data_IF_693071304396
#
_entry.id   IF_693071304396
#
_cell.length_a   1.000
_cell.length_b   1.000
_cell.length_c   1.000
_cell.angle_alpha   90.00
_cell.angle_beta   90.00
_cell.angle_gamma   90.00
#
_symmetry.space_group_name_H-M   'P 1'
#
loop_
_entity.id
_entity.type
_entity.pdbx_description
1 polymer ?
#
# COMPACT_ATOMS: atom_id res chain seq x y z
N UNK A 1 -4.92 -10.45 -19.73
CA UNK A 1 -4.33 -9.56 -20.59
C UNK A 1 -3.24 -8.90 -20.57
N UNK A 2 -1.82 -8.31 -21.12
CA UNK A 2 -0.95 -7.57 -20.58
C UNK A 2 -1.72 -5.97 -20.37
N UNK A 3 -1.07 -5.33 -19.74
CA UNK A 3 -1.77 -4.04 -18.64
C UNK A 3 -0.64 -3.10 -19.23
N UNK A 4 1.15 -3.78 -19.63
CA UNK A 4 2.09 -2.60 -19.75
C UNK A 4 2.85 -2.95 -20.67
N UNK A 5 3.51 -2.71 -21.45
CA UNK A 5 4.66 -3.22 -22.19
C UNK A 5 6.23 -3.52 -21.26
N UNK A 6 6.85 -4.36 -21.76
CA UNK A 6 7.72 -5.81 -20.83
C UNK A 6 7.10 -6.27 -19.96
N UNK A 7 5.68 -6.91 -20.17
CA UNK A 7 4.90 -7.66 -18.89
C UNK A 7 5.54 -9.18 -19.31
N UNK A 8 6.00 -10.33 -18.70
CA UNK A 8 6.00 -11.59 -18.65
C UNK A 8 4.77 -12.12 -19.09
N UNK A 9 5.41 -13.46 -20.33
CA UNK A 9 4.12 -13.92 -20.68
C UNK A 9 3.77 -15.35 -19.80
N UNK A 10 2.92 -14.33 -19.12
CA UNK A 10 2.64 -16.00 -17.77
C UNK A 10 1.32 -16.27 -18.45
N UNK A 11 1.50 -18.19 -18.49
CA UNK A 11 0.12 -18.62 -18.97
C UNK A 11 -0.55 -19.43 -17.75
N UNK A 12 -1.73 -19.55 -17.62
CA UNK A 12 -1.98 -20.79 -17.05
C UNK A 12 -1.24 -22.59 -17.28
N UNK A 13 -1.36 -23.24 -18.34
CA UNK A 13 -0.23 -24.07 -18.55
C UNK A 13 1.04 -23.78 -17.34
N UNK A 14 1.94 -22.52 -17.89
CA UNK A 14 3.48 -22.64 -17.00
C UNK A 14 2.87 -22.47 -15.72
N UNK A 15 1.90 -21.92 -14.93
CA UNK A 15 1.70 -21.84 -13.16
C UNK A 15 1.11 -23.63 -13.23
N UNK A 16 0.44 -24.02 -13.85
CA UNK A 16 0.31 -25.82 -13.66
C UNK A 16 1.79 -26.36 -13.36
N UNK A 17 2.80 -26.43 -13.99
CA UNK A 17 3.78 -27.09 -14.55
C UNK A 17 4.67 -26.42 -13.11
N UNK A 18 4.86 -25.14 -12.69
CA UNK A 18 5.37 -24.69 -11.64
C UNK A 18 4.80 -25.48 -10.82
N UNK A 19 3.33 -25.21 -10.34
CA UNK A 19 3.12 -26.20 -9.20
C UNK A 19 3.24 -27.48 -9.21
N UNK A 20 3.04 -28.60 -10.57
CA UNK A 20 3.77 -30.07 -10.12
C UNK A 20 5.20 -30.06 -9.84
N UNK A 21 6.06 -29.46 -10.14
CA UNK A 21 7.67 -28.98 -10.30
C UNK A 21 7.76 -28.92 -8.49
N UNK A 22 7.10 -28.00 -8.09
CA UNK A 22 7.39 -27.55 -7.00
C UNK A 22 6.61 -27.60 -6.04
N UNK A 23 5.07 -28.02 -5.92
CA UNK A 23 4.47 -28.07 -4.95
C UNK A 23 3.04 -29.33 -5.29
N UNK A 24 3.85 -30.74 -5.76
CA UNK A 24 3.08 -31.83 -5.84
C UNK A 24 1.35 -31.88 -5.15
N UNK A 25 1.56 -31.81 -3.88
CA UNK A 25 0.33 -31.60 -3.55
C UNK A 25 -0.45 -30.71 -3.60
N UNK A 26 -0.45 -30.15 -4.25
CA UNK A 26 -1.17 -28.72 -5.20
C UNK A 26 -1.77 -29.11 -6.49
N UNK A 27 -0.92 -30.00 -7.38
CA UNK A 27 -0.55 -30.37 -8.56
C UNK A 27 -1.94 -30.33 -9.15
N UNK A 28 -2.91 -31.23 -8.95
CA UNK A 28 -4.25 -31.48 -8.90
C UNK A 28 -5.22 -30.82 -8.76
N UNK A 29 -5.21 -29.52 -8.09
CA UNK A 29 -6.19 -28.32 -7.49
C UNK A 29 -6.65 -27.34 -8.63
N UNK A 30 -7.96 -27.34 -8.71
CA UNK A 30 -8.47 -26.11 -9.86
C UNK A 30 -7.32 -24.91 -9.82
N UNK A 31 -7.29 -24.60 -11.27
CA UNK A 31 -6.45 -23.73 -11.14
C UNK A 31 -7.25 -22.40 -12.16
N UNK A 32 -7.44 -21.35 -11.74
CA UNK A 32 -8.72 -20.36 -12.82
C UNK A 32 -7.59 -19.23 -12.41
N UNK A 33 -7.82 -17.99 -13.51
CA UNK A 33 -7.28 -16.68 -13.53
C UNK A 33 -8.01 -16.22 -12.82
N UNK A 34 -7.87 -15.14 -11.90
CA UNK A 34 -8.62 -13.91 -11.28
C UNK A 34 -9.04 -12.64 -12.37
N UNK A 35 -10.41 -12.83 -12.60
CA UNK A 35 -10.49 -11.78 -13.55
C UNK A 35 -9.78 -10.18 -13.37
N UNK A 36 -10.41 -9.69 -12.00
CA UNK A 36 -9.54 -8.63 -11.81
C UNK A 36 -8.28 -8.67 -11.26
N UNK A 37 -7.11 -9.21 -12.06
CA UNK A 37 -5.50 -9.11 -11.54
C UNK A 37 -5.09 -8.06 -11.00
N UNK A 38 -4.10 -8.24 -10.08
CA UNK A 38 -3.23 -6.87 -9.60
C UNK A 38 -2.35 -6.52 -10.71
N UNK A 39 -1.79 -4.86 -10.21
CA UNK A 39 -1.31 -4.28 -11.47
C UNK A 39 0.30 -4.73 -11.13
N UNK A 40 0.23 -5.64 -10.51
CA UNK A 40 1.87 -5.90 -9.82
C UNK A 40 2.01 -7.11 -10.20
N UNK A 41 1.07 -7.86 -9.67
CA UNK A 41 0.66 -9.28 -9.85
C UNK A 41 -0.24 -10.44 -10.79
N UNK A 42 0.12 -11.08 -11.48
CA UNK A 42 -0.48 -11.87 -12.15
C UNK A 42 -1.44 -13.14 -10.92
N UNK A 43 -2.53 -13.62 -10.99
CA UNK A 43 -3.30 -13.92 -10.05
C UNK A 43 -3.80 -15.35 -10.10
N UNK A 44 -3.86 -16.39 -10.13
CA UNK A 44 -5.01 -17.64 -10.23
C UNK A 44 -5.03 -18.07 -8.47
N UNK A 45 -6.28 -18.50 -8.73
CA UNK A 45 -7.33 -19.08 -7.84
C UNK A 45 -6.82 -20.51 -7.99
N UNK A 46 -6.17 -21.52 -6.85
CA UNK A 46 -5.85 -22.36 -6.43
C UNK A 46 -6.85 -23.74 -5.64
N UNK A 47 -7.98 -23.87 -6.27
CA UNK A 47 -9.07 -24.40 -5.32
C UNK A 47 -10.09 -23.72 -4.65
N UNK A 48 -10.16 -23.68 -3.62
CA UNK A 48 -11.50 -23.05 -2.69
C UNK A 48 -10.37 -21.42 -1.74
N UNK A 49 -9.07 -21.96 -1.47
CA UNK A 49 -8.73 -21.56 -0.56
C UNK A 49 -7.00 -21.05 -0.47
N UNK A 50 -6.50 -21.24 -1.91
CA UNK A 50 -5.33 -20.35 -2.29
C UNK A 50 -5.48 -19.51 -3.39
N UNK A 51 -4.08 -19.27 -3.66
CA UNK A 51 -4.10 -17.86 -4.16
C UNK A 51 -3.11 -18.09 -5.07
N UNK A 52 -2.27 -18.34 -6.43
CA UNK A 52 -0.71 -18.09 -6.84
C UNK A 52 -0.51 -16.45 -7.68
N UNK A 53 0.22 -16.43 -6.73
CA UNK A 53 0.62 -14.42 -6.93
C UNK A 53 2.01 -14.93 -7.98
N UNK A 54 2.06 -14.45 -9.36
CA UNK A 54 3.53 -14.19 -10.02
C UNK A 54 3.52 -12.56 -10.39
N UNK A 55 4.78 -12.21 -10.19
CA UNK A 55 5.42 -10.90 -10.79
C UNK A 55 4.86 -10.47 -12.24
N UNK A 56 4.43 -9.58 -12.96
CA UNK A 56 4.20 -9.01 -13.98
C UNK A 56 5.02 -9.09 -14.30
N UNK A 57 6.41 -7.80 -14.21
CA UNK A 57 7.28 -7.42 -14.33
C UNK A 57 8.58 -7.90 -13.96
N UNK A 58 9.82 -7.94 -14.88
CA UNK A 58 11.22 -8.58 -14.33
C UNK A 58 11.45 -8.18 -13.31
N UNK A 59 11.47 -6.49 -12.31
CA UNK A 59 11.98 -5.75 -11.51
C UNK A 59 10.83 -6.60 -10.43
N UNK A 60 9.56 -7.60 -10.07
CA UNK A 60 8.54 -7.84 -9.44
C UNK A 60 9.17 -8.89 -8.35
N UNK A 61 10.38 -9.27 -8.77
CA UNK A 61 11.34 -11.01 -7.81
C UNK A 61 11.72 -10.00 -6.59
N UNK A 62 11.93 -8.94 -6.42
CA UNK A 62 12.56 -8.35 -5.57
C UNK A 62 11.51 -8.27 -3.89
N UNK A 63 10.07 -7.96 -4.17
CA UNK A 63 8.86 -7.58 -3.64
C UNK A 63 8.19 -9.09 -3.48
N UNK A 64 8.46 -9.97 -3.78
CA UNK A 64 8.44 -11.37 -3.46
C UNK A 64 9.18 -11.78 -2.51
N UNK A 65 10.52 -11.39 -2.80
CA UNK A 65 11.06 -11.73 -1.46
C UNK A 65 11.01 -11.13 -0.14
N UNK A 66 10.87 -9.60 -0.43
CA UNK A 66 10.06 -9.35 0.71
C UNK A 66 8.75 -9.59 1.71
N UNK A 67 8.37 -10.16 0.62
CA UNK A 67 6.83 -10.79 0.99
C UNK A 67 7.02 -11.55 2.06
N UNK A 68 7.55 -12.36 1.39
CA UNK A 68 7.97 -13.79 1.75
C UNK A 68 8.74 -14.05 3.35
N UNK A 69 9.70 -13.09 3.56
CA UNK A 69 10.40 -12.51 4.92
C UNK A 69 9.83 -11.52 6.29
N UNK A 70 9.11 -10.54 5.41
CA UNK A 70 7.95 -9.74 6.32
C UNK A 70 6.97 -10.10 6.84
N UNK A 71 6.35 -10.44 6.12
CA UNK A 71 4.79 -11.05 6.22
C UNK A 71 4.84 -11.81 7.26
N UNK A 72 5.30 -13.44 7.70
CA UNK A 72 5.48 -14.12 8.45
C UNK A 72 5.76 -13.37 10.07
N UNK A 73 6.64 -12.08 9.76
CA UNK A 73 7.35 -11.62 10.92
C UNK A 73 6.49 -10.85 11.58
N UNK A 74 5.32 -10.04 10.63
CA UNK A 74 4.50 -9.17 11.21
C UNK A 74 3.00 -9.66 11.72
N UNK A 75 2.44 -10.55 10.78
CA UNK A 75 1.43 -11.13 11.44
C UNK A 75 1.04 -11.70 12.83
N UNK A 76 2.32 -11.75 13.61
CA UNK A 76 1.66 -12.46 14.88
C UNK A 76 1.17 -11.29 15.69
N UNK A 77 2.01 -10.04 15.44
CA UNK A 77 1.60 -8.99 16.36
C UNK A 77 0.66 -7.84 15.81
N UNK A 78 0.13 -8.13 14.67
CA UNK A 78 -1.26 -7.49 14.39
C UNK A 78 -2.82 -8.28 14.32
N UNK A 79 -3.65 -6.97 14.70
CA UNK A 79 -4.99 -7.15 15.43
C UNK A 79 -5.60 -7.68 13.89
N UNK A 80 -5.46 -7.69 13.12
CA UNK A 80 -5.70 -7.66 11.45
C UNK A 80 -4.98 -8.76 10.51
N UNK A 81 -6.10 -9.84 10.34
CA UNK A 81 -5.52 -10.60 9.41
C UNK A 81 -4.65 -10.02 7.96
N UNK A 82 -3.32 -10.25 7.40
CA UNK A 82 -2.62 -9.44 6.37
C UNK A 82 -2.72 -10.89 5.99
N UNK A 83 -1.67 -11.13 4.07
CA UNK A 83 -1.94 -11.64 3.32
C UNK A 83 -0.80 -12.77 4.22
N UNK A 84 -1.45 -13.91 4.13
CA UNK A 84 -0.59 -15.24 4.52
C UNK A 84 0.02 -15.92 3.59
N UNK A 85 1.53 -16.02 2.91
CA UNK A 85 2.41 -17.07 1.75
C UNK A 85 2.57 -18.28 2.78
N UNK A 86 2.25 -18.69 2.07
CA UNK A 86 1.96 -20.35 2.42
C UNK A 86 2.77 -21.77 1.37
N UNK A 87 3.33 -21.10 0.19
CA UNK A 87 4.28 -21.13 -0.59
C UNK A 87 5.56 -20.51 -0.97
N UNK A 88 6.36 -20.81 -1.45
CA UNK A 88 7.69 -19.82 -2.15
C UNK A 88 8.11 -20.53 -2.89
N UNK A 89 7.75 -20.05 -4.58
CA UNK A 89 8.31 -20.84 -5.57
C UNK A 89 9.38 -20.44 -6.28
N UNK A 90 10.40 -21.10 -6.74
CA UNK A 90 11.76 -20.53 -7.45
C UNK A 90 11.65 -20.26 -8.98
N UNK A 91 12.32 -20.34 -9.48
CA UNK A 91 12.64 -19.82 -10.94
C UNK A 91 12.08 -21.11 -11.18
N UNK A 92 11.74 -21.24 -12.63
CA UNK A 92 11.14 -22.54 -13.58
C UNK A 92 10.45 -22.74 -14.40
N UNK A 93 10.16 -23.63 -15.46
CA UNK A 93 9.15 -24.08 -16.45
C UNK A 93 8.98 -22.74 -17.41
N UNK A 94 10.01 -21.78 -17.65
CA UNK A 94 9.49 -20.57 -18.43
C UNK A 94 9.01 -19.55 -17.41
N UNK A 95 9.29 -19.54 -16.48
CA UNK A 95 9.06 -18.53 -15.38
C UNK A 95 10.62 -18.04 -14.61
N UNK A 96 10.86 -16.60 -14.92
CA UNK A 96 12.32 -16.44 -14.74
C UNK A 96 12.45 -15.96 -13.17
N UNK A 97 11.35 -15.53 -12.57
CA UNK A 97 11.18 -14.61 -11.04
C UNK A 97 10.92 -15.86 -9.88
N UNK A 98 11.14 -15.46 -9.04
CA UNK A 98 10.21 -16.38 -7.89
C UNK A 98 8.75 -15.61 -7.89
N UNK A 99 7.74 -16.85 -7.16
CA UNK A 99 6.25 -16.67 -7.12
C UNK A 99 6.00 -16.98 -6.00
N UNK A 100 4.80 -16.61 -4.91
CA UNK A 100 4.24 -17.33 -4.43
C UNK A 100 2.87 -17.37 -4.05
N UNK A 101 2.77 -18.61 -3.17
CA UNK A 101 0.71 -19.11 -2.93
C UNK A 101 0.50 -18.36 -1.83
N UNK A 102 -0.43 -17.60 -1.62
CA UNK A 102 -0.93 -17.61 -0.60
C UNK A 102 -2.12 -18.12 -0.17
N UNK A 103 -3.05 -18.11 1.32
CA UNK A 103 -3.94 -18.28 1.22
C UNK A 103 -4.75 -17.16 0.83
N UNK A 104 -6.11 -17.78 0.31
CA UNK A 104 -6.80 -16.49 -0.32
C UNK A 104 -8.04 -16.18 0.81
N UNK A 105 -8.47 -14.78 0.93
CA UNK A 105 -9.26 -14.30 1.93
C UNK A 105 -10.02 -13.73 1.24
N UNK A 106 -11.22 -14.63 1.58
CA UNK A 106 -12.89 -13.91 0.86
C UNK A 106 -13.00 -12.57 1.87
N UNK A 107 -13.30 -11.36 0.76
CA UNK A 107 -14.13 -10.42 1.20
C UNK A 107 -14.42 -9.09 0.37
N UNK A 108 -14.45 -7.58 0.53
CA UNK A 108 -15.32 -6.94 -0.44
C UNK A 108 -14.30 -5.41 -0.03
N UNK A 109 -14.90 -4.75 -0.48
CA UNK A 109 -14.29 -3.46 -0.23
C UNK A 109 -15.43 -2.33 0.31
N UNK A 110 -16.63 -2.79 0.92
CA UNK A 110 -17.79 -2.43 1.50
C UNK A 110 -17.82 -2.13 3.01
N UNK A 111 -17.09 -0.94 3.21
CA UNK A 111 -17.38 -0.25 4.98
C UNK A 111 -19.16 -0.19 5.34
N UNK A 112 -19.52 -0.75 6.35
CA UNK A 112 -20.94 -0.80 6.99
C UNK A 112 -21.03 -0.04 8.02
N UNK A 113 -19.46 0.33 9.08
CA UNK A 113 -19.75 0.98 10.27
C UNK A 113 -18.07 1.84 10.27
N UNK A 114 -18.55 3.03 9.93
CA UNK A 114 -17.35 3.78 9.93
C UNK A 114 -16.74 4.26 10.96
N UNK A 115 -17.58 4.43 12.48
CA UNK A 115 -16.61 4.60 13.30
C UNK A 115 -15.74 3.26 13.98
N UNK A 116 -16.42 2.15 13.93
CA UNK A 116 -15.86 0.87 14.37
C UNK A 116 -14.46 0.45 13.21
N UNK A 117 -14.87 1.20 12.01
CA UNK A 117 -14.00 0.77 11.23
C UNK A 117 -12.46 1.52 11.85
N UNK A 118 -12.52 2.89 11.75
CA UNK A 118 -12.08 3.93 12.12
C UNK A 118 -11.27 3.56 13.76
N UNK A 119 -11.54 3.06 14.17
CA UNK A 119 -11.22 2.87 15.42
C UNK A 119 -10.51 1.31 15.43
N UNK A 120 -10.71 0.65 14.76
CA UNK A 120 -9.94 -0.84 14.23
C UNK A 120 -8.84 -0.61 13.61
N UNK A 121 -8.75 -0.13 12.65
CA UNK A 121 -7.85 0.86 11.67
C UNK A 121 -6.55 1.61 12.65
N UNK A 122 -7.53 2.18 13.45
CA UNK A 122 -6.15 2.92 14.59
C UNK A 122 -5.49 1.74 15.40
N UNK A 123 -6.20 1.01 15.37
CA UNK A 123 -5.36 0.25 16.40
C UNK A 123 -4.63 -0.91 15.88
N UNK A 124 -4.82 -1.24 14.62
CA UNK A 124 -4.04 -1.90 13.78
C UNK A 124 -2.45 -0.90 13.66
N UNK A 125 -2.58 0.18 13.02
CA UNK A 125 -1.78 1.02 12.61
C UNK A 125 -0.80 1.17 14.26
N UNK A 126 -0.90 1.14 15.20
CA UNK A 126 -0.50 1.28 16.36
C UNK A 126 0.15 0.10 16.81
N UNK A 127 -0.75 -1.45 16.32
CA UNK A 127 -0.04 -2.10 16.51
C UNK A 127 1.30 -2.16 15.69
N UNK A 128 1.15 -2.02 14.25
CA UNK A 128 2.39 -2.57 13.38
C UNK A 128 3.50 -1.46 13.40
N UNK A 129 3.10 -0.28 14.12
CA UNK A 129 4.11 0.49 14.34
C UNK A 129 4.78 0.39 15.77
N UNK A 130 4.29 -0.71 16.51
CA UNK A 130 4.89 -1.22 18.15
C UNK A 130 5.38 -2.50 17.85
N UNK A 131 5.69 -3.08 16.16
CA UNK A 131 6.56 -4.26 15.70
C UNK A 131 7.86 -4.42 16.00
N UNK A 132 8.88 -4.98 16.67
CA UNK A 132 10.46 -4.63 16.77
C UNK A 132 10.86 -4.63 14.99
N UNK A 133 11.81 -3.76 15.24
CA UNK A 133 12.36 -3.25 13.94
C UNK A 133 13.77 -4.02 14.10
N UNK A 134 14.09 -5.29 13.29
CA UNK A 134 15.40 -5.56 12.52
C UNK A 134 16.04 -4.75 12.09
N UNK A 135 17.30 -4.83 12.44
CA UNK A 135 18.63 -4.06 11.76
C UNK A 135 18.41 -3.97 10.13
N UNK A 136 17.83 -4.96 9.35
CA UNK A 136 17.76 -5.08 8.24
C UNK A 136 16.30 -4.79 7.65
N UNK A 137 15.54 -4.33 8.37
CA UNK A 137 14.36 -4.16 7.63
C UNK A 137 14.20 -3.62 6.45
N UNK A 138 13.77 -3.36 5.36
CA UNK A 138 13.56 -2.34 4.39
C UNK A 138 13.34 -1.17 4.51
N UNK A 139 13.71 -0.15 3.92
CA UNK A 139 12.74 1.15 4.10
C UNK A 139 11.14 1.08 3.23
N UNK A 140 10.42 1.80 3.92
CA UNK A 140 8.96 1.98 2.96
C UNK A 140 9.07 2.53 1.94
N UNK A 141 8.29 2.67 0.91
CA UNK A 141 8.11 3.16 -0.52
C UNK A 141 7.93 4.99 -0.07
N UNK A 142 6.91 5.28 1.17
CA UNK A 142 6.75 6.21 1.32
C UNK A 142 7.19 6.59 3.18
N UNK A 143 8.64 5.88 3.47
CA UNK A 143 9.22 5.86 4.55
C UNK A 143 9.73 7.19 5.35
N UNK A 144 10.03 8.14 4.39
CA UNK A 144 10.47 9.29 4.94
C UNK A 144 10.15 10.52 4.11
N UNK A 145 9.39 11.18 4.89
CA UNK A 145 9.64 12.79 4.18
C UNK A 145 10.25 13.55 4.87
N UNK A 146 11.51 14.08 3.86
CA UNK A 146 12.29 14.75 4.56
C UNK A 146 12.57 15.90 3.38
N UNK A 147 12.98 17.20 3.54
CA UNK A 147 13.34 17.89 2.96
C UNK A 147 14.91 17.45 2.26
N UNK A 148 14.91 17.05 1.15
CA UNK A 148 16.75 16.74 0.70
C UNK A 148 16.80 17.47 0.35
N UNK A 149 18.18 17.99 -0.13
CA UNK A 149 19.14 18.72 -0.53
C UNK A 149 19.16 18.52 -1.63
N UNK A 150 18.53 19.54 -2.67
CA UNK A 150 19.13 19.31 -3.96
C UNK A 150 20.10 19.16 -4.49
N UNK A 151 19.93 17.92 -5.12
CA UNK A 151 21.07 17.61 -5.57
C UNK A 151 21.36 15.94 -6.08
N UNK A 152 20.38 14.82 -5.24
CA UNK A 152 20.15 13.81 -5.34
C UNK A 152 19.69 12.81 -6.82
N UNK A 153 20.11 13.08 -8.26
CA UNK A 153 19.84 12.44 -9.32
C UNK A 153 19.62 10.57 -9.02
N UNK A 154 18.47 9.69 -8.83
CA UNK A 154 18.47 8.38 -9.10
C UNK A 154 17.36 8.08 -9.11
N UNK A 155 16.90 7.51 -9.98
CA UNK A 155 15.23 6.55 -10.32
C UNK A 155 15.15 5.17 -9.81
N UNK A 156 14.82 4.74 -8.29
CA UNK A 156 14.92 3.38 -7.76
C UNK A 156 13.46 3.23 -7.28
N UNK A 157 13.29 2.13 -7.45
CA UNK A 157 11.98 1.58 -6.77
C UNK A 157 12.39 1.50 -5.33
N UNK A 158 11.98 1.92 -4.26
CA UNK A 158 12.02 2.48 -2.78
C UNK A 158 12.81 3.87 -2.30
N UNK A 159 13.08 4.94 -3.53
CA UNK A 159 13.78 6.42 -2.75
C UNK A 159 12.07 6.87 -2.15
N UNK A 160 12.42 7.69 -1.19
CA UNK A 160 11.86 8.58 -0.19
C UNK A 160 10.99 9.20 -1.51
N UNK A 161 10.00 9.91 -1.48
CA UNK A 161 8.73 10.89 -1.90
C UNK A 161 9.53 11.96 -1.35
N UNK A 162 10.86 12.61 -1.28
CA UNK A 162 10.90 13.92 -0.71
C UNK A 162 10.26 14.93 -1.69
N UNK A 163 9.41 15.88 -0.33
CA UNK A 163 8.61 16.95 -1.08
C UNK A 163 9.73 17.68 -2.53
N UNK A 164 11.03 17.89 -2.63
CA UNK A 164 11.37 18.45 -3.08
C UNK A 164 10.72 17.98 -4.72
N UNK A 165 10.84 17.02 -5.17
CA UNK A 165 10.91 16.09 -6.34
C UNK A 165 8.93 16.79 -6.61
N UNK A 166 8.31 16.36 -5.57
CA UNK A 166 7.19 16.83 -5.79
C UNK A 166 6.82 18.12 -5.63
N UNK A 167 7.66 19.06 -5.78
CA UNK A 167 7.03 20.19 -5.07
C UNK A 167 6.43 20.81 -6.75
N UNK A 168 7.30 20.38 -8.10
CA UNK A 168 6.95 20.97 -9.13
C UNK A 168 5.62 20.11 -9.87
N UNK A 169 5.51 19.62 -9.27
CA UNK A 169 4.13 18.47 -9.74
C UNK A 169 3.04 18.61 -9.17
N UNK A 170 3.60 19.08 -7.77
CA UNK A 170 2.24 19.46 -7.17
C UNK A 170 1.64 20.80 -6.75
N UNK A 171 2.82 21.58 -7.22
CA UNK A 171 2.08 23.16 -7.68
C UNK A 171 1.57 22.80 -8.92
N UNK A 172 1.69 22.32 -9.97
CA UNK A 172 0.79 22.06 -11.22
C UNK A 172 -0.62 21.74 -10.84
N UNK A 173 -0.85 20.52 -10.29
CA UNK A 173 -1.79 20.19 -9.54
C UNK A 173 -2.87 21.00 -9.21
N UNK A 174 -1.94 21.84 -8.50
CA UNK A 174 -2.98 22.36 -7.62
C UNK A 174 -3.23 23.54 -8.01
N UNK A 175 -2.46 23.84 -9.48
CA UNK A 175 -2.88 24.99 -10.00
C UNK A 175 -4.24 24.89 -10.91
N UNK A 176 -3.87 23.38 -11.21
CA UNK A 176 -5.27 22.89 -12.07
C UNK A 176 -6.76 22.97 -10.94
N UNK A 177 -6.28 22.40 -9.66
CA UNK A 177 -7.28 22.54 -8.69
C UNK A 177 -8.19 24.10 -8.67
N UNK A 178 -6.92 24.84 -9.09
CA UNK A 178 -7.45 26.22 -8.87
C UNK A 178 -8.32 27.01 -7.50
N UNK A 179 -7.24 25.88 -6.31
CA UNK A 179 -7.87 26.09 -4.89
C UNK A 179 -6.26 26.89 -3.74
N UNK A 180 -6.29 28.08 -3.85
CA UNK A 180 -5.31 28.40 -3.14
C UNK A 180 -5.33 27.88 -1.64
N UNK A 181 -5.90 27.36 -0.82
CA UNK A 181 -5.62 27.00 0.40
C UNK A 181 -5.21 25.27 0.20
N UNK A 182 -4.78 24.80 -1.20
CA UNK A 182 -4.38 23.47 -0.60
C UNK A 182 -2.25 23.96 -1.24
N UNK A 183 -1.96 25.22 -1.79
CA UNK A 183 -0.93 25.76 -1.82
C UNK A 183 -0.78 26.32 -0.55
N UNK A 184 -1.25 26.60 0.64
CA UNK A 184 -1.19 27.21 1.86
C UNK A 184 -1.26 26.03 2.75
N UNK A 185 -1.63 24.84 2.40
CA UNK A 185 -1.89 23.31 2.91
C UNK A 185 0.21 22.75 2.86
N UNK A 186 -0.01 22.69 1.39
CA UNK A 186 1.55 22.07 1.04
C UNK A 186 2.64 23.25 1.29
N UNK A 187 2.95 24.52 1.35
CA UNK A 187 3.42 25.17 2.21
C UNK A 187 4.00 24.62 3.55
N UNK A 188 2.90 24.99 4.16
CA UNK A 188 2.74 24.80 5.40
C UNK A 188 3.40 23.21 5.74
N UNK A 189 3.03 22.12 5.02
CA UNK A 189 3.73 21.21 5.26
C UNK A 189 5.15 20.55 5.24
N UNK A 190 5.78 21.88 4.11
CA UNK A 190 7.39 22.03 3.79
C UNK A 190 7.86 22.41 4.80
N UNK A 191 7.28 23.20 5.90
CA UNK A 191 7.88 23.57 6.75
C UNK A 191 8.01 22.85 7.92
N UNK A 192 6.63 21.53 8.17
CA UNK A 192 6.96 20.37 9.45
C UNK A 192 8.52 19.93 9.61
N UNK A 193 8.75 19.87 10.92
CA UNK A 193 10.24 18.94 11.29
C UNK A 193 9.53 17.47 10.75
N UNK A 194 11.13 17.08 9.91
CA UNK A 194 11.04 15.52 9.64
C UNK A 194 10.78 15.08 10.94
N UNK A 195 10.53 13.84 10.88
CA UNK A 195 10.61 12.62 12.32
C UNK A 195 11.74 12.10 12.42
N UNK A 196 12.72 12.52 13.85
CA UNK A 196 13.32 12.65 14.17
C UNK A 196 13.66 11.46 15.37
N UNK A 197 12.64 10.75 15.51
CA UNK A 197 12.55 9.36 16.22
C UNK A 197 13.24 8.04 15.67
N UNK A 198 13.35 7.58 16.45
CA UNK A 198 13.20 5.65 15.47
C UNK A 198 12.21 5.37 14.12
N UNK A 199 12.94 4.75 13.05
CA UNK A 199 11.68 4.34 11.99
C UNK A 199 10.53 3.39 12.70
N UNK A 200 9.67 3.06 12.39
CA UNK A 200 8.77 1.87 12.59
C UNK A 200 7.73 1.44 11.38
N UNK A 201 7.61 0.32 11.62
CA UNK A 201 7.11 -0.18 10.58
C UNK A 201 5.90 0.61 10.23
N UNK A 202 5.61 0.43 9.19
CA UNK A 202 4.32 0.87 8.22
C UNK A 202 3.87 0.71 6.95
N UNK A 203 2.99 0.45 6.39
CA UNK A 203 2.34 0.03 5.33
C UNK A 203 2.04 0.39 4.70
N UNK A 204 2.66 2.02 4.07
CA UNK A 204 3.21 3.12 3.22
C UNK A 204 2.47 3.10 2.30
N UNK A 205 0.89 2.61 2.01
CA UNK A 205 -0.46 2.65 1.52
C UNK A 205 -1.58 2.32 1.61
N UNK A 206 -1.31 2.65 3.02
CA UNK A 206 -2.93 2.54 3.79
C UNK A 206 -4.00 3.16 2.67
N UNK A 207 -4.59 2.60 1.92
CA UNK A 207 -5.98 3.11 1.28
C UNK A 207 -7.22 1.82 1.12
N UNK A 208 -8.02 2.52 0.86
CA UNK A 208 -9.72 1.87 0.72
C UNK A 208 -9.08 0.76 -0.01
N UNK A 209 -8.61 0.59 -1.08
CA UNK A 209 -8.47 -0.81 -1.91
C UNK A 209 -7.61 -1.53 -1.20
N UNK A 210 -6.66 -1.15 -0.27
CA UNK A 210 -6.33 -2.18 0.72
C UNK A 210 -6.66 -3.04 1.87
N UNK A 211 -7.82 -2.30 1.96
CA UNK A 211 -8.74 -3.03 3.29
C UNK A 211 -9.89 -3.68 2.72
N UNK A 212 -10.28 -4.58 3.74
CA UNK A 212 -11.00 -5.72 3.03
C UNK A 212 -11.98 -6.08 3.97
N UNK A 213 -13.43 -5.86 3.85
CA UNK A 213 -14.02 -6.47 4.82
C UNK A 213 -15.16 -7.63 4.38
N UNK A 214 -15.56 -8.77 5.61
CA UNK A 214 -16.54 -9.39 5.70
C UNK A 214 -17.53 -9.09 6.16
N UNK A 215 -19.01 -9.55 5.48
CA UNK A 215 -20.24 -8.88 6.21
C UNK A 215 -19.91 -7.67 6.50
N UNK A 216 -19.33 -6.38 6.04
CA UNK A 216 -19.30 -4.94 6.69
C UNK A 216 -18.31 -4.69 7.15
N UNK A 217 -17.69 -5.93 8.08
CA UNK A 217 -16.70 -5.20 9.25
C UNK A 217 -15.45 -5.73 8.53
N UNK A 218 -14.30 -4.63 9.32
CA UNK A 218 -12.83 -4.45 8.78
C UNK A 218 -12.19 -5.80 8.88
N UNK A 219 -11.81 -6.69 8.49
CA UNK A 219 -11.67 -7.83 8.53
C UNK A 219 -9.65 -8.14 7.89
N UNK A 220 -8.82 -7.35 6.85
CA UNK A 220 -7.61 -7.90 6.57
C UNK A 220 -6.93 -6.40 6.15
N UNK A 221 -6.38 -6.20 5.90
CA UNK A 221 -5.20 -4.75 5.37
C UNK A 221 -3.94 -6.40 4.35
N UNK A 222 -4.10 -5.67 3.13
CA UNK A 222 -3.35 -6.27 1.81
C UNK A 222 -2.25 -5.56 0.93
N UNK A 223 -2.00 -5.33 0.43
CA UNK A 223 -0.88 -5.16 -0.33
C UNK A 223 0.37 -4.58 0.39
N UNK A 224 1.06 -5.46 0.93
CA UNK A 224 2.13 -4.95 1.60
C UNK A 224 3.58 -4.44 0.68
N UNK A 225 3.60 -4.39 -0.41
CA UNK A 225 4.33 -4.25 -1.44
C UNK A 225 5.14 -2.75 -1.34
N UNK A 226 4.72 -1.91 -0.48
CA UNK A 226 4.95 -0.97 -0.25
C UNK A 226 5.49 -0.74 1.40
N UNK A 227 4.99 -1.91 1.63
CA UNK A 227 5.81 -1.79 3.45
C UNK A 227 7.17 -1.83 3.68
N UNK A 228 7.91 -1.12 4.86
CA UNK A 228 9.08 -1.24 5.33
C UNK A 228 8.89 -0.24 6.84
N UNK A 229 10.08 0.11 6.85
CA UNK A 229 10.37 1.20 7.88
C UNK A 229 10.53 2.44 7.51
N UNK A 230 9.88 3.61 8.25
CA UNK A 230 9.91 5.13 7.83
C UNK A 230 9.16 5.83 9.32
N UNK A 231 8.72 6.78 8.72
CA UNK A 231 8.10 7.79 9.45
C UNK A 231 6.76 7.12 9.65
N UNK A 232 6.67 7.23 10.79
CA UNK A 232 5.04 6.95 11.74
C UNK A 232 3.80 7.46 10.87
N UNK A 233 3.94 8.87 10.64
CA UNK A 233 2.69 9.82 9.22
C UNK A 233 2.35 8.98 8.23
N UNK A 234 3.00 8.09 7.95
CA UNK A 234 3.16 7.52 6.39
C UNK A 234 1.78 7.10 6.58
N UNK A 235 1.08 5.89 7.11
CA UNK A 235 -0.17 5.23 7.49
C UNK A 235 -1.57 6.08 7.73
N UNK A 236 -0.83 7.40 8.32
CA UNK A 236 -1.92 8.16 8.81
C UNK A 236 -2.92 9.12 7.67
N UNK A 237 -2.35 9.02 6.52
CA UNK A 237 -2.92 9.30 5.28
C UNK A 237 -4.04 8.51 5.38
N UNK A 238 -4.13 7.29 5.85
CA UNK A 238 -5.76 6.64 5.82
C UNK A 238 -7.21 7.66 6.06
N UNK A 239 -6.54 8.21 7.51
CA UNK A 239 -7.70 8.84 8.42
C UNK A 239 -8.04 10.28 7.18
N UNK A 240 -7.89 10.46 6.37
CA UNK A 240 -8.43 11.21 5.15
C UNK A 240 -8.85 10.78 4.21
N UNK A 241 -7.77 9.41 3.50
CA UNK A 241 -8.44 8.77 2.73
C UNK A 241 -10.11 8.20 2.79
N UNK A 242 -10.30 7.22 3.80
CA UNK A 242 -11.13 6.83 4.28
C UNK A 242 -12.54 7.26 5.23
N UNK A 243 -12.18 8.45 6.07
CA UNK A 243 -13.49 8.79 7.29
C UNK A 243 -13.37 10.14 6.45
N UNK A 244 -14.53 10.84 7.22
CA UNK A 244 -15.13 11.78 7.63
C UNK A 244 -14.39 12.64 9.13
N UNK A 245 -14.63 13.81 9.40
CA UNK A 245 -13.91 15.05 10.56
C UNK A 245 -14.78 13.49 11.60
N UNK A 246 -15.50 13.35 12.09
CA UNK A 246 -16.24 12.19 13.30
C UNK A 246 -15.55 11.36 13.76
N UNK A 247 -15.22 10.45 12.02
CA UNK A 247 -14.51 9.08 12.15
C UNK A 247 -12.69 9.40 12.49
N UNK A 248 -12.20 10.38 11.62
CA UNK A 248 -11.24 10.71 11.64
C UNK A 248 -10.26 10.90 13.02
N UNK A 249 -11.19 11.55 14.02
CA UNK A 249 -11.12 11.90 15.30
C UNK A 249 -10.72 10.62 16.09
N UNK A 250 -11.70 9.89 15.86
CA UNK A 250 -11.75 8.31 16.37
C UNK A 250 -10.74 7.53 15.75
N UNK A 251 -10.30 7.52 14.71
CA UNK A 251 -8.57 7.08 14.07
C UNK A 251 -7.46 7.56 15.22
N UNK A 252 -7.95 9.12 14.79
CA UNK A 252 -6.56 9.50 15.83
C UNK A 252 -6.21 9.19 17.01
N UNK A 253 -7.61 9.22 17.95
CA UNK A 253 -7.72 9.07 19.38
C UNK A 253 -6.94 7.44 19.43
N UNK A 254 -6.73 6.51 18.60
CA UNK A 254 -6.27 4.81 18.60
C UNK A 254 -4.40 5.58 18.70
N UNK A 255 -4.40 6.65 18.48
CA UNK A 255 -2.45 6.32 17.74
C UNK A 255 -1.82 7.38 19.07
N UNK A 256 -0.69 7.47 19.28
CA UNK A 256 -0.06 8.34 20.23
C UNK A 256 0.83 9.00 19.18
N UNK A 257 0.15 9.96 18.26
CA UNK A 257 0.79 10.69 17.66
C UNK A 257 0.59 12.03 18.41
N UNK A 258 1.93 13.01 17.88
CA UNK A 258 1.96 14.69 18.48
C UNK A 258 1.21 15.02 17.21
N UNK A 259 1.12 16.43 17.60
CA UNK A 259 0.41 17.24 16.21
C UNK A 259 1.15 17.62 15.44
N UNK A 260 2.65 17.78 15.04
CA UNK A 260 3.20 17.39 13.40
C UNK A 260 3.40 16.53 13.26
N UNK A 261 3.70 14.90 13.68
CA UNK A 261 2.85 13.81 12.77
C UNK A 261 1.64 13.66 12.42
N UNK A 262 0.59 14.35 12.96
CA UNK A 262 -0.55 14.04 12.64
C UNK A 262 -0.77 15.03 11.34
N UNK A 263 0.18 16.40 11.55
CA UNK A 263 0.22 17.73 10.49
C UNK A 263 1.00 16.54 9.14
N UNK A 264 1.92 15.95 9.62
CA UNK A 264 2.69 15.20 8.40
C UNK A 264 1.73 14.17 7.41
N UNK A 265 0.82 13.61 8.57
CA UNK A 265 0.06 12.17 7.71
C UNK A 265 -0.93 13.23 6.59
N UNK A 266 -1.51 14.23 7.68
CA UNK A 266 -2.08 14.97 6.58
C UNK A 266 -1.53 15.25 4.88
N UNK A 267 -0.39 16.13 5.43
CA UNK A 267 0.45 16.05 3.92
C UNK A 267 0.59 14.66 3.27
N UNK A 268 0.24 13.83 3.99
CA UNK A 268 1.05 12.28 2.74
C UNK A 268 -0.51 12.37 1.88
N UNK A 269 -1.76 12.77 2.71
CA UNK A 269 -2.58 12.67 2.21
C UNK A 269 -2.72 13.55 0.99
N UNK A 270 -2.73 14.58 1.37
CA UNK A 270 -1.87 15.44 0.31
C UNK A 270 -1.40 14.98 -1.21
N UNK A 271 -0.59 14.87 -0.80
CA UNK A 271 0.82 14.33 -1.75
C UNK A 271 -0.20 13.19 -3.08
N UNK A 272 -0.89 12.11 -1.96
CA UNK A 272 -1.20 11.18 -2.76
C UNK A 272 -2.80 11.35 -3.43
N UNK A 273 -3.13 12.46 -2.92
CA UNK A 273 -4.60 13.22 -3.15
C UNK A 273 -4.72 13.88 -4.42
N UNK A 274 -3.71 14.46 -4.42
CA UNK A 274 -3.40 15.38 -5.69
C UNK A 274 -2.92 14.98 -7.33
N UNK A 275 -1.46 13.29 -6.62
CA UNK A 275 -0.64 12.67 -7.56
C UNK A 275 -2.06 11.52 -8.12
N UNK A 276 -3.10 11.23 -7.22
CA UNK A 276 -3.84 10.18 -7.47
C UNK A 276 -5.09 10.84 -8.52
N UNK A 277 -5.39 12.33 -8.35
CA UNK A 277 -6.15 13.23 -9.19
C UNK A 277 -5.78 13.41 -10.40
N UNK A 278 -4.61 13.93 -10.44
CA UNK A 278 -3.56 14.56 -11.83
C UNK A 278 -3.35 13.69 -12.97
N UNK A 279 -3.40 12.71 -12.00
CA UNK A 279 -2.53 11.54 -13.15
C UNK A 279 -3.85 10.21 -13.77
N UNK A 280 -4.46 10.51 -13.39
CA UNK A 280 -5.51 8.98 -12.95
C UNK A 280 -6.75 9.89 -13.64
N UNK A 281 -7.18 11.21 -13.62
CA UNK A 281 -8.54 12.04 -13.98
C UNK A 281 -9.19 11.50 -15.41
N UNK A 282 -8.22 11.17 -16.38
CA UNK A 282 -8.27 10.52 -17.39
C UNK A 282 -8.61 8.88 -17.76
N UNK A 283 -7.86 8.21 -16.61
CA UNK A 283 -7.51 6.89 -16.83
C UNK A 283 -8.04 5.85 -16.01
N UNK A 284 -8.56 6.75 -14.53
CA UNK A 284 -9.12 5.66 -13.71
C UNK A 284 -9.90 6.72 -12.85
N UNK A 285 -10.88 7.11 -13.25
CA UNK A 285 -12.22 7.97 -12.72
C UNK A 285 -12.60 7.66 -11.39
N UNK A 286 -13.01 6.46 -10.76
CA UNK A 286 -13.44 6.60 -9.55
C UNK A 286 -11.52 6.64 -8.34
N UNK A 287 -10.30 5.85 -8.94
CA UNK A 287 -9.23 6.24 -8.34
C UNK A 287 -9.33 8.14 -7.93
N UNK A 288 -9.23 8.46 -9.41
CA UNK A 288 -9.22 9.86 -9.21
C UNK A 288 -10.37 10.80 -8.44
N UNK A 289 -11.41 10.23 -8.16
CA UNK A 289 -12.40 10.20 -7.44
C UNK A 289 -12.20 10.23 -6.01
N UNK A 290 -11.46 9.64 -5.45
CA UNK A 290 -10.70 8.95 -4.27
C UNK A 290 -9.42 10.33 -3.79
N UNK A 291 -8.99 10.30 -4.88
CA UNK A 291 -7.74 11.70 -4.50
C UNK A 291 -8.62 12.76 -4.59
N UNK A 292 -9.18 13.03 -5.28
CA UNK A 292 -10.46 13.96 -5.35
C UNK A 292 -11.16 14.24 -3.58
N UNK A 293 -11.26 13.25 -3.50
CA UNK A 293 -12.09 13.21 -1.79
C UNK A 293 -11.03 13.51 -0.46
N UNK A 294 -9.64 12.91 -0.67
CA UNK A 294 -8.95 12.94 0.17
C UNK A 294 -8.22 14.62 0.33
N UNK A 295 -8.04 15.13 -0.94
CA UNK A 295 -7.51 16.66 -1.10
C UNK A 295 -8.69 17.50 -0.13
N UNK A 296 -9.90 17.25 -0.86
CA UNK A 296 -11.07 17.74 0.59
C UNK A 296 -11.06 17.53 1.90
N UNK A 297 -10.73 16.10 2.14
CA UNK A 297 -10.64 15.95 4.03
C UNK A 297 -9.82 16.86 4.35
N UNK A 298 -8.52 16.50 3.74
CA UNK A 298 -7.11 17.31 4.18
C UNK A 298 -7.63 18.43 4.05
N UNK A 299 -8.39 19.37 3.10
CA UNK A 299 -8.31 20.92 3.31
C UNK A 299 -9.45 20.82 4.07
N UNK A 300 -10.21 20.52 5.14
CA UNK A 300 -11.51 21.01 5.91
C UNK A 300 -10.56 20.29 7.81
N UNK A 301 -9.84 19.83 7.89
CA UNK A 301 -8.86 19.57 9.09
C UNK A 301 -8.90 20.20 9.71
#
# INVERSE_FOLDING_TARGET
MKLRDGELDITGDMVRRLLAAQFPAWAGRELRPVAEGGTEHLMFRLGEDLVVRLPRLPSGGATVERERRWLPYLAPHLPLAIPEPVGFGRPGEGCPLPWSVYRWRPGDHHMTDPPATAAALGDFVAALQRVPVPPDAPPAYRGGLTPEPAGGAGSGPGREVGYARADAEMRAAARDLRVPAVLRLWDAALELPGWAGPPVWVHSDLLPGNVLFRAGRLDAVIDFGCAGVGDPAADLMAGWAMFGPAERRGFRARLAVDDDTWARGRAYALVFGLAAWHYYRSRKPAFAALGRRTVNQALTD
#
